data_IF_116642416368
#
_entry.id   IF_116642416368
#
_cell.length_a   1.000
_cell.length_b   1.000
_cell.length_c   1.000
_cell.angle_alpha   90.00
_cell.angle_beta   90.00
_cell.angle_gamma   90.00
#
_symmetry.space_group_name_H-M   'P 1'
#
loop_
_entity.id
_entity.type
_entity.pdbx_description
1 polymer ?
#
# COMPACT_ATOMS: atom_id res chain seq x y z
N UNK A 1 2.96 -43.63 -16.21
CA UNK A 1 3.52 -42.19 -15.21
C UNK A 1 2.67 -41.61 -15.30
N UNK A 2 2.18 -41.31 -13.87
CA UNK A 2 1.41 -40.31 -14.02
C UNK A 2 1.70 -39.19 -13.68
N UNK A 3 0.81 -38.32 -14.30
CA UNK A 3 1.60 -36.34 -14.84
C UNK A 3 0.99 -36.22 -13.28
N UNK A 4 1.26 -35.47 -12.45
CA UNK A 4 1.11 -34.80 -10.98
C UNK A 4 0.99 -33.42 -12.00
N UNK A 5 -0.34 -32.94 -12.69
CA UNK A 5 -0.76 -31.44 -13.02
C UNK A 5 -0.61 -30.77 -11.53
N UNK A 6 -0.22 -30.50 -10.71
CA UNK A 6 -0.06 -29.28 -9.87
C UNK A 6 -0.26 -27.99 -10.71
N UNK A 7 -1.95 -28.16 -10.61
CA UNK A 7 -2.29 -26.97 -10.91
C UNK A 7 -2.31 -26.13 -10.29
N UNK A 8 -1.19 -25.05 -10.28
CA UNK A 8 -0.85 -24.08 -10.04
C UNK A 8 -2.38 -23.22 -9.54
N UNK A 9 -2.99 -23.15 -8.51
CA UNK A 9 -4.07 -22.39 -7.85
C UNK A 9 -3.53 -21.45 -8.09
N UNK A 10 -3.41 -20.34 -9.22
CA UNK A 10 -3.34 -19.05 -8.62
C UNK A 10 -4.70 -18.80 -8.04
N UNK A 11 -4.57 -18.99 -6.66
CA UNK A 11 -5.40 -18.67 -6.00
C UNK A 11 -5.08 -17.03 -6.44
N UNK A 12 -6.07 -15.96 -6.87
CA UNK A 12 -6.15 -14.73 -7.13
C UNK A 12 -6.43 -14.05 -5.62
N UNK A 13 -5.24 -14.38 -4.78
CA UNK A 13 -4.68 -13.71 -3.93
C UNK A 13 -4.96 -12.07 -4.21
N UNK A 14 -6.19 -11.67 -4.06
CA UNK A 14 -6.75 -10.34 -3.80
C UNK A 14 -5.71 -9.30 -3.40
N UNK A 15 -4.75 -8.91 -3.22
CA UNK A 15 -3.77 -8.16 -2.73
C UNK A 15 -4.30 -7.24 -2.23
N UNK A 16 -4.06 -6.47 -0.95
CA UNK A 16 -4.19 -5.05 -0.97
C UNK A 16 -3.51 -4.07 -1.83
N UNK A 17 -4.32 -3.20 -2.26
CA UNK A 17 -4.00 -2.60 -3.12
C UNK A 17 -3.70 -0.91 -2.30
N UNK A 18 -3.10 -0.24 -2.11
CA UNK A 18 -2.30 0.97 -2.10
C UNK A 18 -2.45 1.94 -3.30
N UNK A 19 -2.94 3.29 -2.95
CA UNK A 19 -3.43 4.02 -4.40
C UNK A 19 -2.52 5.30 -3.60
N UNK A 20 -1.82 5.80 -4.07
CA UNK A 20 -0.78 7.13 -3.32
C UNK A 20 -1.53 8.43 -4.24
N UNK A 21 -1.53 9.54 -3.80
CA UNK A 21 -2.14 10.66 -4.31
C UNK A 21 -1.26 11.83 -3.81
N UNK A 22 -1.38 12.73 -4.53
CA UNK A 22 -0.16 14.10 -4.23
C UNK A 22 -1.45 14.96 -3.96
N UNK A 23 -2.77 14.82 -3.77
CA UNK A 23 -3.66 16.00 -2.82
C UNK A 23 -3.96 14.73 -1.70
N UNK A 24 -4.13 15.46 -0.81
CA UNK A 24 -4.39 15.16 0.76
C UNK A 24 -5.84 14.72 1.17
N UNK A 25 -6.99 14.97 -0.40
CA UNK A 25 -8.25 14.38 -0.01
C UNK A 25 -8.22 13.29 -0.91
N UNK A 26 -7.19 12.80 -1.62
CA UNK A 26 -7.11 11.88 -2.29
C UNK A 26 -8.18 12.02 -3.78
N UNK A 27 -8.56 13.43 -4.17
CA UNK A 27 -9.21 13.83 -5.50
C UNK A 27 -7.99 13.71 -6.61
N UNK A 28 -8.54 13.28 -7.71
CA UNK A 28 -8.00 13.30 -8.96
C UNK A 28 -7.27 11.83 -8.84
N UNK A 29 -6.25 12.25 -10.36
CA UNK A 29 -5.64 10.68 -10.60
C UNK A 29 -4.46 10.18 -9.34
N UNK A 30 -4.30 8.75 -9.31
CA UNK A 30 -3.82 8.39 -8.91
C UNK A 30 -2.36 8.64 -9.25
N UNK A 31 -0.87 8.46 -8.50
CA UNK A 31 0.29 8.48 -8.87
C UNK A 31 0.63 6.73 -9.34
N UNK A 32 -0.33 5.92 -9.05
CA UNK A 32 0.18 4.63 -9.51
C UNK A 32 -0.31 3.83 -8.33
N UNK A 33 -0.11 2.38 -8.42
CA UNK A 33 -0.75 1.25 -7.29
C UNK A 33 0.44 0.71 -6.56
N UNK A 34 0.13 0.36 -5.48
CA UNK A 34 1.25 -0.59 -5.07
C UNK A 34 0.70 -2.13 -4.54
N UNK A 35 0.98 -2.55 -5.00
CA UNK A 35 0.25 -4.34 -4.44
C UNK A 35 1.27 -5.05 -3.64
N UNK A 36 2.72 -4.75 -4.06
CA UNK A 36 3.94 -5.91 -3.47
C UNK A 36 3.65 -5.95 -2.04
N UNK A 37 3.73 -7.32 -1.25
CA UNK A 37 4.56 -7.54 -0.17
C UNK A 37 5.70 -6.89 -0.19
N UNK A 38 5.96 -6.68 1.79
CA UNK A 38 6.79 -5.82 1.94
C UNK A 38 6.80 -3.86 1.73
N UNK A 39 8.37 -3.77 1.52
CA UNK A 39 8.70 -1.83 1.64
C UNK A 39 8.76 -1.69 0.39
N UNK A 40 7.77 -0.81 0.03
CA UNK A 40 7.98 0.19 -1.00
C UNK A 40 7.69 1.54 -0.90
N UNK A 41 8.71 2.29 -1.38
CA UNK A 41 8.76 3.63 -1.36
C UNK A 41 8.40 4.34 -2.41
N UNK A 42 7.12 5.27 -1.51
CA UNK A 42 5.65 6.22 -2.21
C UNK A 42 6.77 7.38 -3.12
N UNK A 43 6.20 7.65 -3.95
CA UNK A 43 6.73 8.53 -4.98
C UNK A 43 7.98 9.28 -5.05
N UNK A 44 8.62 8.34 -5.87
CA UNK A 44 10.25 8.47 -6.05
C UNK A 44 10.44 9.83 -6.75
N UNK A 45 9.65 10.87 -6.97
CA UNK A 45 9.50 12.10 -7.77
C UNK A 45 8.36 13.08 -7.32
N UNK A 46 7.33 12.44 -6.44
CA UNK A 46 5.77 12.54 -6.46
C UNK A 46 5.79 13.24 -4.54
N UNK A 47 5.18 14.17 -4.28
CA UNK A 47 4.92 14.23 -2.35
C UNK A 47 4.04 13.48 -2.45
N UNK A 48 3.37 12.74 -1.81
CA UNK A 48 2.34 11.94 -1.87
C UNK A 48 1.60 12.57 -0.27
N UNK A 49 0.31 13.21 -0.33
CA UNK A 49 -0.01 13.75 0.65
C UNK A 49 -1.44 12.86 1.31
N UNK A 50 -1.97 11.96 0.03
CA UNK A 50 -2.96 10.79 0.21
C UNK A 50 -3.14 9.38 -0.20
N UNK A 51 -3.71 8.48 0.59
CA UNK A 51 -3.39 7.13 -0.01
C UNK A 51 -4.86 6.59 -0.27
N UNK A 52 -5.49 6.38 -1.01
CA UNK A 52 -6.71 5.03 -1.06
C UNK A 52 -6.26 4.02 -0.59
N UNK A 53 -6.80 2.93 0.14
CA UNK A 53 -6.87 1.58 0.71
C UNK A 53 -7.94 0.63 -0.18
N UNK A 54 -7.34 -0.31 -1.13
CA UNK A 54 -8.54 -1.17 -1.07
C UNK A 54 -7.89 -2.69 -0.87
N UNK A 55 -8.14 -3.00 0.48
CA UNK A 55 -8.12 -4.23 1.80
C UNK A 55 -8.30 -5.42 1.10
N UNK A 56 -7.82 -6.51 1.27
CA UNK A 56 -8.45 -7.76 0.65
C UNK A 56 -7.44 -9.16 1.70
N UNK A 57 -7.12 -8.70 2.67
CA UNK A 57 -6.16 -9.14 3.76
C UNK A 57 -4.67 -9.08 4.63
N UNK A 58 -4.13 -7.64 3.69
CA UNK A 58 -2.81 -7.61 4.37
C UNK A 58 -2.79 -5.79 4.84
N UNK A 59 -2.10 -5.63 5.57
CA UNK A 59 -1.94 -4.53 6.59
C UNK A 59 -0.80 -3.66 5.52
N UNK A 60 -1.37 -2.51 5.49
CA UNK A 60 -0.43 -1.41 5.22
C UNK A 60 -0.49 -0.45 6.23
N UNK A 61 1.20 -0.19 6.48
CA UNK A 61 1.97 0.69 7.65
C UNK A 61 2.50 1.89 6.83
N UNK A 62 2.01 2.78 6.65
CA UNK A 62 2.30 4.22 6.09
C UNK A 62 3.50 5.04 6.96
N UNK A 63 4.84 5.26 6.60
CA UNK A 63 6.41 5.65 7.12
C UNK A 63 6.13 7.23 6.44
N UNK A 64 6.73 7.93 7.76
CA UNK A 64 7.25 9.13 7.51
C UNK A 64 8.55 9.04 6.52
N UNK A 65 9.06 8.36 6.48
CA UNK A 65 10.14 7.68 6.22
C UNK A 65 10.54 7.23 5.08
N UNK A 66 11.67 7.35 4.28
CA UNK A 66 11.71 6.38 3.24
C UNK A 66 12.20 4.82 3.13
N UNK A 67 11.94 3.76 2.87
CA UNK A 67 12.49 1.92 3.05
C UNK A 67 11.64 2.18 4.67
N UNK A 68 10.75 2.33 4.73
CA UNK A 68 10.07 1.87 6.06
C UNK A 68 10.29 2.36 7.31
N UNK A 69 11.10 3.54 7.21
CA UNK A 69 11.73 4.06 8.36
C UNK A 69 11.15 4.83 9.27
N UNK A 70 11.03 4.99 10.55
CA UNK A 70 10.73 6.20 11.26
C UNK A 70 9.43 5.83 11.78
N UNK A 71 8.83 6.66 11.99
CA UNK A 71 7.52 6.65 12.87
C UNK A 71 6.35 6.02 11.46
N UNK A 72 5.45 5.31 12.10
CA UNK A 72 4.22 5.27 10.82
C UNK A 72 3.08 5.03 11.37
N UNK A 73 1.98 5.05 11.02
CA UNK A 73 0.57 4.68 10.56
C UNK A 73 0.12 3.33 10.25
N UNK A 74 -0.88 2.48 10.84
CA UNK A 74 -1.00 1.43 10.11
C UNK A 74 -2.58 1.10 9.69
N UNK A 75 -3.19 0.60 8.69
CA UNK A 75 -4.07 0.70 8.60
C UNK A 75 -4.72 -0.89 8.07
N UNK A 76 -5.37 -2.00 9.28
CA UNK A 76 -5.76 -2.81 8.30
C UNK A 76 -7.18 -3.16 7.82
N UNK A 77 -7.91 -1.89 7.29
CA UNK A 77 -9.03 -2.18 6.26
C UNK A 77 -8.85 -0.90 5.34
N UNK A 78 -10.67 -1.42 4.33
CA UNK A 78 -10.34 -0.04 3.06
C UNK A 78 -10.55 1.30 4.22
N UNK A 79 -9.73 2.29 3.06
CA UNK A 79 -9.76 3.42 3.72
C UNK A 79 -10.16 4.40 2.42
N UNK A 80 -11.47 5.58 1.75
CA UNK A 80 -11.39 6.22 1.26
C UNK A 80 -10.13 6.87 0.58
N UNK A 81 -9.62 7.53 2.13
CA UNK A 81 -8.27 8.30 1.77
C UNK A 81 -7.81 8.12 3.44
N UNK A 82 -6.16 7.87 3.35
CA UNK A 82 -5.79 7.97 4.69
C UNK A 82 -5.12 9.22 4.31
N UNK A 83 -5.53 10.40 5.57
CA UNK A 83 -4.84 11.65 5.59
C UNK A 83 -3.20 11.70 6.14
N UNK A 84 -2.87 12.44 5.92
CA UNK A 84 -1.15 12.50 6.41
C UNK A 84 -1.56 12.85 8.15
N UNK A 85 -1.36 12.73 8.93
CA UNK A 85 -0.55 12.51 10.39
C UNK A 85 -0.57 14.36 10.35
N UNK A 86 -0.82 14.67 11.80
CA UNK A 86 -0.20 16.08 11.89
C UNK A 86 1.16 16.61 11.82
N UNK A 87 1.67 17.38 11.37
CA UNK A 87 3.10 17.72 10.81
C UNK A 87 3.70 16.80 10.06
N UNK A 88 3.46 15.66 9.29
CA UNK A 88 3.92 14.93 8.05
C UNK A 88 3.47 16.07 6.79
N UNK A 89 4.81 16.30 5.92
CA UNK A 89 4.87 16.69 4.58
C UNK A 89 4.28 15.62 3.74
N UNK A 90 4.80 14.55 3.61
CA UNK A 90 4.10 13.58 3.10
C UNK A 90 4.36 12.05 2.99
N UNK A 91 3.92 10.99 2.59
CA UNK A 91 4.25 10.05 2.73
C UNK A 91 5.58 9.11 2.03
N UNK A 92 6.44 8.71 2.63
CA UNK A 92 7.99 8.46 2.51
C UNK A 92 7.97 6.83 1.96
N UNK A 93 7.03 5.69 2.52
CA UNK A 93 6.97 4.62 2.23
C UNK A 93 5.74 3.85 2.82
N UNK A 94 5.48 3.37 2.10
CA UNK A 94 4.30 1.60 2.89
C UNK A 94 5.28 0.60 2.77
N UNK A 95 4.84 -0.40 3.91
CA UNK A 95 4.72 -2.04 4.24
C UNK A 95 3.61 -2.17 4.11
N UNK A 96 3.67 -3.26 2.72
CA UNK A 96 2.12 -3.79 2.56
C UNK A 96 2.80 -5.36 3.47
N UNK A 97 1.92 -5.61 4.65
CA UNK A 97 2.19 -7.11 5.26
C UNK A 97 1.42 -7.75 6.26
N UNK A 98 1.25 -8.98 6.64
CA UNK A 98 0.00 -9.40 7.28
C UNK A 98 -0.76 -10.20 6.12
N UNK A 99 -1.33 -11.50 6.52
CA UNK A 99 -2.44 -11.73 5.84
C UNK A 99 -1.79 -12.46 4.32
N UNK A 100 -2.71 -12.31 3.85
CA UNK A 100 -2.20 -12.68 1.94
C UNK A 100 -2.30 -11.65 1.48
N UNK A 101 -0.66 -11.00 0.58
CA UNK A 101 -0.30 -10.18 -0.29
C UNK A 101 0.36 -11.12 -1.09
#
# INVERSE_FOLDING_TARGET
>A
MKLFTIITLLASASATIVYPYTSASCGGSTVGRITSCGCTNMGANYKIKGAKLNFQKATASFYKGKNCEGVFISKASDQSCVKLPVGWSSFGSVKIHGGTC
#
